data_IF_315330108357
#
_entry.id   IF_315330108357
#
_cell.length_a   1.000
_cell.length_b   1.000
_cell.length_c   1.000
_cell.angle_alpha   90.00
_cell.angle_beta   90.00
_cell.angle_gamma   90.00
#
_symmetry.space_group_name_H-M   'P 1'
#
loop_
_entity.id
_entity.type
_entity.pdbx_description
1 polymer ?
#
# COMPACT_ATOMS: atom_id res chain seq x y z
N UNK A 1 -6.17 3.93 -15.55
CA UNK A 1 -5.77 3.31 -14.50
C UNK A 1 -5.26 1.88 -14.70
N UNK A 2 -4.71 1.38 -13.49
CA UNK A 2 -4.04 0.43 -13.16
C UNK A 2 -4.80 -0.68 -14.10
N UNK A 3 -4.25 -1.55 -14.92
CA UNK A 3 -3.84 -2.98 -15.20
C UNK A 3 -3.59 -3.92 -13.93
N UNK A 4 -3.43 -3.54 -13.09
CA UNK A 4 -3.00 -4.39 -11.74
C UNK A 4 -2.96 -4.28 -10.39
N UNK A 5 -3.13 -4.81 -9.71
CA UNK A 5 -3.61 -5.18 -8.05
C UNK A 5 -1.49 -4.93 -8.00
N UNK A 6 -2.03 -4.13 -6.75
CA UNK A 6 -0.74 -3.57 -6.38
C UNK A 6 -0.75 -4.18 -4.55
N UNK A 7 0.34 -4.93 -4.31
CA UNK A 7 0.86 -5.57 -2.95
C UNK A 7 2.40 -4.73 -2.55
N UNK A 8 2.49 -4.65 -1.08
CA UNK A 8 3.97 -4.41 -0.54
C UNK A 8 4.28 -6.06 -0.41
N UNK A 9 5.93 -5.80 -0.99
CA UNK A 9 6.66 -6.90 -1.23
C UNK A 9 6.97 -7.17 0.48
N UNK A 10 6.98 -6.57 1.37
CA UNK A 10 7.60 -7.16 2.81
C UNK A 10 6.19 -8.13 3.24
N UNK A 11 4.67 -7.50 2.78
CA UNK A 11 3.75 -8.29 2.42
C UNK A 11 3.52 -9.89 1.87
N UNK A 12 4.09 -9.35 1.32
CA UNK A 12 3.60 -11.11 0.05
C UNK A 12 4.30 -11.49 0.39
N UNK A 13 6.08 -11.27 0.44
CA UNK A 13 6.82 -12.30 1.00
C UNK A 13 6.66 -13.66 1.56
N UNK A 14 6.95 -12.90 2.90
CA UNK A 14 6.53 -13.70 4.01
C UNK A 14 5.31 -15.01 3.80
N UNK A 15 4.15 -14.52 2.89
CA UNK A 15 3.46 -15.22 2.36
C UNK A 15 3.71 -16.55 1.51
N UNK A 16 4.58 -15.81 0.40
CA UNK A 16 5.11 -17.02 -0.45
C UNK A 16 6.14 -17.80 0.47
N UNK A 17 7.03 -17.39 1.55
CA UNK A 17 7.85 -18.03 2.36
C UNK A 17 6.92 -18.94 3.00
N UNK A 18 6.08 -18.88 3.73
CA UNK A 18 5.34 -19.93 3.99
C UNK A 18 4.76 -20.81 3.02
N UNK A 19 4.71 -20.19 2.21
CA UNK A 19 4.06 -21.34 1.17
C UNK A 19 5.00 -22.47 0.70
N UNK A 20 6.23 -21.87 0.06
CA UNK A 20 7.64 -22.40 0.25
C UNK A 20 8.02 -23.43 1.20
N UNK A 21 7.67 -23.06 2.53
CA UNK A 21 8.68 -23.81 3.54
C UNK A 21 7.28 -25.01 3.90
N UNK A 22 6.21 -24.83 3.45
CA UNK A 22 4.83 -26.11 4.18
C UNK A 22 5.41 -27.68 3.25
N UNK A 23 5.11 -28.66 3.69
CA UNK A 23 5.03 -30.10 3.23
C UNK A 23 4.16 -30.53 2.28
N UNK A 24 3.12 -29.99 3.22
CA UNK A 24 1.61 -29.97 2.41
C UNK A 24 0.69 -28.83 1.60
N UNK A 25 -0.19 -28.73 0.04
CA UNK A 25 -0.47 -28.02 -0.06
C UNK A 25 -2.08 -27.78 -0.48
N UNK A 26 -2.82 -26.94 -0.05
CA UNK A 26 -4.14 -27.01 0.00
C UNK A 26 -4.71 -26.65 -1.72
N UNK A 27 -5.02 -27.49 -2.43
CA UNK A 27 -5.50 -28.21 -3.40
C UNK A 27 -6.24 -26.24 -3.99
N UNK A 28 -6.00 -25.78 -5.06
CA UNK A 28 -7.24 -24.87 -5.43
C UNK A 28 -7.58 -25.32 -6.08
N UNK A 29 -9.08 -24.67 -6.35
CA UNK A 29 -10.31 -24.86 -8.06
C UNK A 29 -9.49 -24.96 -9.06
N UNK A 30 -8.25 -23.19 -9.33
CA UNK A 30 -8.05 -23.09 -10.26
C UNK A 30 -6.89 -24.55 -11.28
N UNK A 31 -6.42 -24.79 -9.95
CA UNK A 31 -5.24 -26.27 -10.15
C UNK A 31 -6.10 -26.74 -10.21
N UNK A 32 -6.93 -27.45 -10.17
CA UNK A 32 -7.95 -28.95 -10.19
C UNK A 32 -8.61 -28.62 -11.67
N UNK A 33 -8.65 -27.37 -12.03
CA UNK A 33 -9.33 -27.31 -13.22
C UNK A 33 -8.55 -27.03 -14.54
N UNK A 34 -6.88 -27.03 -14.36
CA UNK A 34 -5.44 -26.83 -14.89
C UNK A 34 -4.87 -28.31 -14.79
N UNK A 35 -5.56 -29.74 -13.89
CA UNK A 35 -4.92 -30.47 -13.78
C UNK A 35 -3.54 -30.89 -13.54
N UNK A 36 -3.22 -29.37 -12.91
CA UNK A 36 -1.65 -29.31 -12.16
C UNK A 36 -1.30 -29.83 -10.81
N UNK A 37 -0.30 -30.50 -10.41
CA UNK A 37 0.47 -30.80 -9.39
C UNK A 37 0.41 -30.26 -8.12
N UNK A 38 0.16 -30.71 -7.25
CA UNK A 38 0.18 -29.97 -5.87
C UNK A 38 1.70 -29.26 -4.95
N UNK A 39 1.09 -27.90 -5.50
CA UNK A 39 2.81 -27.59 -5.58
C UNK A 39 2.66 -25.47 -4.55
N UNK A 40 3.55 -25.20 -3.62
CA UNK A 40 3.69 -24.19 -3.43
C UNK A 40 3.17 -23.10 -4.23
N UNK A 41 2.56 -22.07 -3.80
CA UNK A 41 1.70 -21.01 -4.42
C UNK A 41 1.24 -19.71 -3.90
N UNK A 42 0.98 -18.77 -4.01
CA UNK A 42 0.06 -17.81 -3.82
C UNK A 42 -1.42 -18.20 -4.30
N UNK A 43 -2.45 -18.15 -3.48
CA UNK A 43 -3.65 -17.73 -3.53
C UNK A 43 -4.13 -16.04 -3.89
N UNK A 44 -4.34 -15.91 -5.02
CA UNK A 44 -5.14 -14.67 -5.51
C UNK A 44 -6.81 -14.85 -5.26
N UNK A 45 -7.36 -14.03 -4.79
CA UNK A 45 -9.21 -14.26 -4.69
C UNK A 45 -9.37 -12.70 -4.40
N UNK A 46 -10.74 -12.42 -5.44
CA UNK A 46 -11.75 -11.14 -5.04
C UNK A 46 -12.53 -11.74 -4.20
N UNK A 47 -12.76 -11.02 -3.62
CA UNK A 47 -13.98 -10.84 -2.53
C UNK A 47 -14.99 -9.05 -1.65
N UNK A 48 -15.30 -9.33 -1.25
CA UNK A 48 -16.32 -8.32 -1.81
C UNK A 48 -15.68 -6.81 -0.97
N UNK A 49 -14.73 -7.11 -0.12
CA UNK A 49 -13.59 -5.79 0.35
C UNK A 49 -12.36 -5.76 -0.11
N UNK A 50 -12.32 -6.61 -1.32
CA UNK A 50 -11.35 -6.21 -2.10
C UNK A 50 -10.73 -7.63 -3.00
N UNK A 51 -9.18 -7.18 -3.30
CA UNK A 51 -8.26 -8.22 -3.98
C UNK A 51 -7.41 -8.80 -2.39
N UNK A 52 -7.57 -9.85 -2.55
CA UNK A 52 -6.33 -10.56 -1.27
C UNK A 52 -5.61 -11.71 -1.90
N UNK A 53 -4.29 -11.70 -1.43
CA UNK A 53 -3.83 -12.94 -1.28
C UNK A 53 -3.31 -13.55 -0.01
N UNK A 54 -3.23 -14.73 -0.49
CA UNK A 54 -2.93 -15.76 0.88
C UNK A 54 -1.92 -16.76 0.46
N UNK A 55 -1.35 -17.81 1.15
CA UNK A 55 -0.49 -18.88 1.14
C UNK A 55 -1.55 -20.25 1.11
N UNK A 56 -1.10 -21.11 0.15
CA UNK A 56 -1.48 -21.95 0.29
C UNK A 56 -0.63 -23.49 1.35
N UNK A 57 -0.01 -22.98 2.11
CA UNK A 57 0.71 -23.70 2.91
C UNK A 57 -0.18 -24.49 3.63
N UNK A 58 0.12 -26.01 4.16
CA UNK A 58 -0.52 -26.36 5.60
C UNK A 58 0.37 -26.82 6.67
N UNK A 59 0.06 -26.46 7.82
CA UNK A 59 -1.06 -25.76 8.20
C UNK A 59 -1.18 -24.34 7.67
N UNK A 60 -2.63 -23.92 8.19
CA UNK A 60 -2.65 -22.45 7.43
C UNK A 60 -1.67 -21.32 8.45
N UNK A 61 -1.69 -20.32 7.67
CA UNK A 61 -1.35 -18.91 8.67
C UNK A 61 -2.82 -18.57 9.67
N UNK A 62 -2.39 -18.00 10.42
CA UNK A 62 -3.89 -17.43 11.13
C UNK A 62 -3.22 -16.32 11.67
N UNK A 63 -3.66 -15.30 11.38
CA UNK A 63 -4.02 -14.05 12.17
C UNK A 63 -4.18 -14.30 14.14
N UNK A 64 -3.69 -13.02 14.33
CA UNK A 64 -3.66 -13.22 16.07
C UNK A 64 -5.57 -13.41 16.77
N UNK A 65 -5.94 -12.41 15.98
CA UNK A 65 -7.16 -12.97 15.97
C UNK A 65 -8.51 -14.26 15.28
N UNK A 66 -7.48 -15.51 14.65
CA UNK A 66 -7.86 -16.65 13.93
C UNK A 66 -8.23 -16.80 12.90
N UNK A 67 -8.57 -15.53 12.05
CA UNK A 67 -8.50 -15.45 10.79
C UNK A 67 -7.32 -15.92 9.93
N UNK A 68 -7.44 -16.43 8.61
CA UNK A 68 -7.03 -16.93 7.60
C UNK A 68 -5.97 -15.60 7.15
N UNK A 69 -4.79 -15.66 7.39
CA UNK A 69 -3.66 -14.49 7.51
C UNK A 69 -3.95 -14.48 5.68
N UNK A 70 -3.92 -13.33 5.35
CA UNK A 70 -4.38 -12.71 3.90
C UNK A 70 -3.52 -11.07 3.60
N UNK A 71 -3.26 -10.80 2.28
CA UNK A 71 -2.67 -9.38 2.49
C UNK A 71 -3.73 -8.48 1.14
N UNK A 72 -4.15 -7.72 1.47
CA UNK A 72 -5.19 -6.99 0.71
C UNK A 72 -4.21 -6.17 -0.25
N UNK A 73 -4.53 -6.00 -1.60
CA UNK A 73 -4.11 -5.12 -2.83
C UNK A 73 -4.52 -3.75 -2.43
N UNK A 74 -3.38 -3.08 -2.30
CA UNK A 74 -3.98 -1.69 -1.63
C UNK A 74 -4.39 -0.72 -3.37
N UNK A 75 -5.60 0.06 -2.67
CA UNK A 75 -6.09 0.71 -3.84
C UNK A 75 -7.02 1.72 -3.13
N UNK A 76 -7.48 2.69 -4.01
CA UNK A 76 -8.47 3.89 -3.81
C UNK A 76 -9.42 3.08 -4.16
N UNK A 77 -10.42 3.47 -2.56
CA UNK A 77 -12.24 3.13 -3.12
C UNK A 77 -13.26 4.70 -3.77
N UNK A 78 -13.81 4.87 -4.45
CA UNK A 78 -14.78 5.85 -4.79
C UNK A 78 -15.77 5.81 -3.77
N UNK A 79 -16.50 6.60 -3.01
CA UNK A 79 -17.80 6.37 -2.10
C UNK A 79 -18.78 6.19 -2.48
N UNK A 80 -18.74 7.04 -3.58
CA UNK A 80 -20.12 7.07 -4.49
C UNK A 80 -20.65 5.78 -5.03
N UNK A 81 -19.51 5.40 -5.90
CA UNK A 81 -19.97 3.92 -6.63
C UNK A 81 -19.33 2.83 -5.65
N UNK A 82 -18.37 2.51 -4.74
CA UNK A 82 -17.56 1.70 -5.02
C UNK A 82 -16.64 1.28 -5.62
N UNK A 83 -17.11 2.04 -6.94
CA UNK A 83 -15.41 1.73 -7.90
C UNK A 83 -14.18 1.37 -7.27
N UNK A 84 -13.13 1.12 -7.95
CA UNK A 84 -11.97 0.77 -6.73
C UNK A 84 -11.04 1.03 -7.86
N UNK A 85 -9.69 1.11 -7.20
CA UNK A 85 -8.07 1.29 -8.60
C UNK A 85 -7.85 0.24 -9.47
N UNK A 86 -8.73 -1.24 -8.70
CA UNK A 86 -8.62 -2.44 -9.20
C UNK A 86 -8.86 -2.43 -10.35
N UNK A 87 -8.11 -3.40 -11.39
CA UNK A 87 -8.88 -4.04 -11.84
C UNK A 87 -9.88 -4.95 -11.95
N UNK A 88 -11.00 -4.68 -12.59
CA UNK A 88 -12.68 -5.79 -12.54
C UNK A 88 -12.12 -7.37 -13.51
N UNK A 89 -12.06 -8.45 -12.20
CA UNK A 89 -11.85 -9.79 -12.86
C UNK A 89 -12.79 -9.96 -14.25
N UNK A 90 -12.17 -10.52 -15.08
CA UNK A 90 -13.26 -11.24 -16.01
C UNK A 90 -13.26 -12.59 -15.91
N UNK A 91 -12.80 -13.39 -14.63
CA UNK A 91 -13.63 -14.84 -14.41
C UNK A 91 -13.68 -14.67 -12.71
N UNK A 92 -14.46 -16.01 -12.28
CA UNK A 92 -14.05 -16.16 -10.99
C UNK A 92 -13.70 -15.61 -10.16
N UNK A 93 -12.96 -14.53 -10.27
CA UNK A 93 -12.00 -13.87 -8.92
C UNK A 93 -10.96 -14.27 -8.66
N UNK A 94 -10.39 -15.39 -8.81
CA UNK A 94 -9.80 -16.36 -8.24
C UNK A 94 -8.43 -16.85 -9.21
N UNK A 95 -7.49 -16.85 -8.58
CA UNK A 95 -6.02 -17.23 -9.29
C UNK A 95 -5.07 -18.05 -8.24
N UNK A 96 -4.45 -18.97 -9.04
CA UNK A 96 -3.32 -19.58 -8.68
C UNK A 96 -1.97 -18.83 -9.23
N UNK A 97 -0.99 -18.92 -8.40
CA UNK A 97 0.27 -18.05 -8.78
C UNK A 97 1.41 -18.94 -8.35
N UNK A 98 1.67 -20.31 -8.79
CA UNK A 98 2.90 -21.13 -8.80
C UNK A 98 4.59 -20.47 -8.27
N UNK A 99 4.77 -20.91 -7.10
CA UNK A 99 6.16 -20.23 -6.52
C UNK A 99 7.74 -20.70 -7.57
N UNK A 100 7.46 -22.19 -8.12
CA UNK A 100 8.38 -22.58 -8.21
C UNK A 100 8.76 -22.82 -9.79
N UNK A 101 7.59 -22.67 -10.40
CA UNK A 101 7.47 -22.21 -12.28
C UNK A 101 8.28 -21.28 -12.80
N UNK A 102 8.98 -21.76 -13.50
CA UNK A 102 9.93 -20.19 -14.50
C UNK A 102 8.92 -19.59 -15.00
N UNK A 103 9.35 -18.23 -14.66
CA UNK A 103 8.77 -17.03 -15.56
C UNK A 103 9.30 -16.72 -16.79
N UNK A 104 8.64 -16.29 -17.84
CA UNK A 104 9.09 -16.44 -19.15
C UNK A 104 10.05 -15.35 -19.42
N UNK A 105 10.40 -14.48 -18.54
CA UNK A 105 11.99 -13.82 -18.70
C UNK A 105 12.74 -14.87 -18.85
N UNK A 106 12.87 -16.06 -18.33
CA UNK A 106 13.63 -16.85 -18.61
C UNK A 106 14.75 -16.95 -17.20
N UNK A 107 14.25 -16.19 -16.25
CA UNK A 107 15.60 -16.33 -15.48
C UNK A 107 14.90 -15.71 -13.62
N UNK A 108 14.16 -16.18 -13.21
CA UNK A 108 13.25 -16.30 -12.34
C UNK A 108 12.16 -16.86 -11.80
N UNK A 109 12.05 -17.63 -10.75
CA UNK A 109 10.45 -18.12 -10.22
C UNK A 109 10.05 -17.18 -9.71
N UNK A 110 8.81 -17.27 -9.18
CA UNK A 110 7.95 -15.90 -8.69
C UNK A 110 8.49 -15.52 -6.95
N UNK A 111 9.16 -16.68 -6.67
CA UNK A 111 10.02 -16.86 -5.08
C UNK A 111 10.99 -15.70 -5.32
N UNK A 112 11.51 -16.13 -6.14
CA UNK A 112 13.11 -15.64 -6.12
C UNK A 112 12.82 -14.06 -6.70
N UNK A 113 11.78 -13.90 -7.46
CA UNK A 113 11.38 -12.67 -7.97
C UNK A 113 11.21 -11.57 -6.44
N UNK A 114 10.66 -12.06 -5.65
CA UNK A 114 10.01 -11.77 -4.79
C UNK A 114 11.24 -11.25 -3.50
N UNK A 115 12.22 -12.32 -3.74
CA UNK A 115 13.52 -12.09 -2.97
C UNK A 115 14.57 -11.42 -3.44
N UNK A 116 13.82 -11.74 -4.98
CA UNK A 116 15.27 -10.04 -5.40
C UNK A 116 14.51 -8.52 -5.61
N UNK A 117 13.35 -8.55 -5.31
CA UNK A 117 12.76 -7.33 -4.99
C UNK A 117 13.09 -6.88 -3.42
N UNK A 118 12.85 -7.55 -2.39
CA UNK A 118 12.99 -7.15 -1.61
C UNK A 118 14.71 -6.41 -1.13
N UNK A 119 15.76 -7.58 -1.70
CA UNK A 119 16.93 -7.57 -1.61
C UNK A 119 17.35 -6.20 -2.34
N UNK A 120 16.69 -5.62 -3.34
CA UNK A 120 16.91 -4.68 -4.24
C UNK A 120 16.34 -3.08 -3.64
N UNK A 121 15.76 -3.54 -2.64
CA UNK A 121 14.60 -2.19 -2.55
C UNK A 121 13.54 -1.84 -3.53
N UNK A 122 12.88 -2.82 -3.65
CA UNK A 122 11.61 -2.54 -4.59
C UNK A 122 10.60 -2.76 -3.79
N UNK A 123 9.26 -1.86 -3.42
CA UNK A 123 8.17 -2.20 -2.67
C UNK A 123 7.24 -2.68 -2.70
N UNK A 124 6.74 -3.04 -4.21
CA UNK A 124 5.55 -2.94 -4.46
C UNK A 124 5.98 -4.50 -5.69
N UNK A 125 4.67 -4.83 -5.50
CA UNK A 125 4.30 -6.20 -6.51
C UNK A 125 3.25 -6.10 -6.41
N UNK A 126 3.23 -6.19 -8.28
CA UNK A 126 2.31 -5.64 -9.49
C UNK A 126 1.68 -7.19 -10.26
N UNK A 127 0.31 -7.52 -9.40
CA UNK A 127 -0.12 -8.63 -10.30
C UNK A 127 -1.22 -8.32 -11.74
N UNK A 128 -1.02 -8.22 -12.45
CA UNK A 128 -1.80 -8.59 -13.43
C UNK A 128 -2.92 -10.02 -13.19
N UNK A 129 -4.16 -9.72 -13.11
CA UNK A 129 -5.40 -10.37 -12.87
C UNK A 129 -5.65 -11.97 -13.89
N UNK A 130 -5.44 -11.22 -15.34
CA UNK A 130 -5.63 -11.76 -16.00
C UNK A 130 -4.22 -13.20 -16.46
N UNK A 131 -4.84 -14.37 -16.40
CA UNK A 131 -3.63 -15.09 -16.56
C UNK A 131 -2.89 -15.72 -18.00
N UNK A 132 -3.79 -14.91 -18.79
CA UNK A 132 -3.05 -15.07 -20.13
C UNK A 132 -1.83 -14.18 -20.36
N UNK A 133 -1.97 -13.20 -19.28
CA UNK A 133 -0.63 -12.09 -19.16
C UNK A 133 -0.04 -12.93 -18.92
N UNK A 134 0.25 -13.81 -18.54
CA UNK A 134 2.06 -15.60 -17.98
C UNK A 134 1.98 -14.96 -19.73
N UNK A 135 2.07 -15.53 -20.68
CA UNK A 135 2.75 -16.16 -21.82
C UNK A 135 3.46 -14.48 -22.55
N UNK A 136 2.69 -13.64 -21.87
CA UNK A 136 3.24 -11.98 -23.06
C UNK A 136 4.63 -12.23 -21.64
N UNK A 137 4.68 -12.50 -20.41
CA UNK A 137 5.91 -11.80 -19.56
C UNK A 137 5.03 -10.91 -18.94
N UNK A 138 4.15 -10.30 -18.86
CA UNK A 138 3.40 -9.68 -18.10
C UNK A 138 2.64 -9.58 -17.27
N UNK A 139 2.69 -11.06 -16.53
CA UNK A 139 1.32 -11.19 -15.37
C UNK A 139 2.07 -10.55 -13.98
N UNK A 140 3.45 -10.26 -13.61
CA UNK A 140 4.35 -10.02 -12.42
C UNK A 140 5.52 -8.44 -13.05
N UNK A 141 4.97 -7.89 -11.66
CA UNK A 141 5.65 -6.58 -12.14
C UNK A 141 6.25 -6.23 -10.81
N UNK A 142 7.30 -5.60 -10.24
CA UNK A 142 8.46 -5.37 -9.63
C UNK A 142 8.81 -3.86 -9.43
N UNK A 143 8.32 -2.72 -8.53
CA UNK A 143 8.65 -1.22 -8.37
C UNK A 143 8.93 -0.83 -7.16
N UNK A 144 9.70 0.16 -7.32
CA UNK A 144 10.31 1.06 -6.06
C UNK A 144 9.48 1.79 -5.83
N UNK A 145 8.36 2.28 -6.64
CA UNK A 145 6.95 3.14 -6.93
C UNK A 145 6.02 3.10 -7.74
N UNK A 146 4.79 3.37 -7.00
CA UNK A 146 3.57 3.15 -7.70
C UNK A 146 3.39 4.79 -8.47
N UNK A 147 2.98 4.73 -9.66
CA UNK A 147 2.29 5.92 -10.34
C UNK A 147 1.17 6.23 -10.42
N UNK A 148 0.31 4.70 -10.60
CA UNK A 148 -1.02 4.81 -10.07
C UNK A 148 -1.85 4.88 -9.13
N UNK A 149 -0.97 5.67 -8.22
CA UNK A 149 -1.56 5.81 -6.74
C UNK A 149 -2.96 6.97 -6.83
N UNK A 150 -2.76 8.11 -7.56
CA UNK A 150 -3.81 9.15 -7.36
C UNK A 150 -5.24 8.38 -8.62
N UNK A 151 -6.30 8.63 -8.65
CA UNK A 151 -7.37 8.22 -9.01
C UNK A 151 -7.44 9.47 -10.61
N UNK A 152 -8.06 8.63 -11.66
CA UNK A 152 -7.76 9.50 -13.02
C UNK A 152 -8.49 10.77 -12.58
N UNK A 153 -9.85 10.77 -12.34
CA UNK A 153 -11.02 11.35 -11.91
C UNK A 153 -11.26 12.54 -11.34
N UNK A 154 -9.75 12.23 -10.22
CA UNK A 154 -9.94 13.17 -8.76
C UNK A 154 -10.31 14.49 -9.08
N UNK A 155 -11.03 15.02 -8.43
CA UNK A 155 -11.08 16.53 -7.74
C UNK A 155 -10.23 16.29 -6.92
N UNK A 156 -9.19 17.79 -6.30
CA UNK A 156 -8.36 17.78 -5.19
C UNK A 156 -9.05 18.87 -4.92
N UNK A 157 -9.22 18.96 -3.62
CA UNK A 157 -9.34 20.19 -2.72
C UNK A 157 -8.17 20.43 -1.66
N UNK A 158 -7.91 21.91 -1.34
CA UNK A 158 -7.16 22.11 -0.23
C UNK A 158 -7.78 21.57 1.42
N UNK A 159 -6.76 21.00 1.85
CA UNK A 159 -7.56 20.76 3.25
C UNK A 159 -6.55 20.92 4.36
N UNK A 160 -6.40 20.71 5.46
CA UNK A 160 -5.31 20.18 6.77
C UNK A 160 -5.86 19.02 7.10
N UNK A 161 -4.99 17.98 7.49
CA UNK A 161 -5.12 16.87 7.81
C UNK A 161 -4.28 16.08 8.97
N UNK A 162 -4.54 15.42 9.58
CA UNK A 162 -3.27 15.00 10.75
C UNK A 162 -3.33 13.26 10.52
N UNK A 163 -2.71 12.50 11.25
CA UNK A 163 -2.03 11.17 11.30
C UNK A 163 -1.73 10.86 12.32
N UNK A 164 -2.15 9.86 13.07
CA UNK A 164 -1.74 9.78 14.27
C UNK A 164 -0.64 8.67 14.47
N UNK A 165 -0.17 7.74 13.46
CA UNK A 165 0.93 7.69 12.80
C UNK A 165 2.80 8.38 12.91
N UNK A 166 2.21 9.76 12.68
CA UNK A 166 2.86 10.98 12.64
C UNK A 166 3.26 11.75 13.71
N UNK A 167 2.73 10.95 15.01
CA UNK A 167 2.78 11.69 15.98
C UNK A 167 1.78 13.07 16.61
N UNK A 168 0.64 13.14 15.28
CA UNK A 168 -1.03 13.73 15.34
C UNK A 168 -0.32 15.39 14.89
N UNK A 169 0.77 15.38 14.62
CA UNK A 169 1.38 16.69 13.59
C UNK A 169 0.32 16.75 12.41
N UNK A 170 -0.34 18.24 12.19
CA UNK A 170 -1.12 19.00 11.13
C UNK A 170 -0.10 19.44 9.68
N UNK A 171 -1.08 19.42 8.89
CA UNK A 171 -0.23 19.50 7.48
C UNK A 171 -1.17 19.68 6.62
N UNK A 172 -0.87 20.67 5.43
CA UNK A 172 -1.16 21.32 4.33
C UNK A 172 -1.56 20.06 3.29
N UNK A 173 -2.63 19.56 2.94
CA UNK A 173 -2.81 18.73 1.93
C UNK A 173 -3.25 19.00 0.92
N UNK A 174 -3.45 18.41 -0.26
CA UNK A 174 -4.39 17.98 -1.16
C UNK A 174 -5.49 17.22 -1.13
N UNK A 175 -6.94 17.15 -1.54
CA UNK A 175 -7.55 15.68 -0.61
C UNK A 175 -8.45 15.38 -1.74
N UNK A 176 -8.49 13.99 -2.41
CA UNK A 176 -9.01 13.98 -3.34
C UNK A 176 -10.78 13.18 -3.21
N UNK A 177 -11.50 14.44 -3.64
CA UNK A 177 -13.32 14.83 -3.41
C UNK A 177 -13.26 12.93 -3.49
N UNK A 178 -14.26 12.68 -2.37
CA UNK A 178 -15.27 11.26 -3.10
C UNK A 178 -14.17 10.44 -3.29
N UNK A 179 -13.07 10.13 -2.35
CA UNK A 179 -12.48 8.85 -2.66
C UNK A 179 -11.31 8.80 -1.21
N UNK A 180 -11.74 7.57 -0.89
CA UNK A 180 -10.94 6.86 0.56
C UNK A 180 -9.96 5.93 0.51
N UNK A 181 -9.18 5.77 1.19
CA UNK A 181 -7.77 4.25 1.13
C UNK A 181 -8.81 3.64 2.02
N UNK A 182 -7.81 2.38 2.93
CA UNK A 182 -7.69 1.48 4.07
C UNK A 182 -8.88 1.69 4.77
N UNK A 183 -9.62 0.52 4.14
CA UNK A 183 -10.84 -0.09 4.45
C UNK A 183 -12.10 1.50 4.74
N UNK A 184 -11.96 2.02 3.61
CA UNK A 184 -12.63 3.59 3.23
C UNK A 184 -13.36 4.25 4.54
N UNK A 185 -11.72 4.23 5.40
CA UNK A 185 -12.01 5.35 6.20
C UNK A 185 -10.92 6.53 6.19
N UNK A 186 -9.28 6.17 5.67
CA UNK A 186 -8.73 6.63 5.45
C UNK A 186 -8.57 8.03 4.32
N UNK A 187 -8.49 9.26 4.38
CA UNK A 187 -8.04 10.22 2.98
C UNK A 187 -6.97 9.69 2.14
N UNK A 188 -7.58 10.22 1.01
CA UNK A 188 -6.70 10.18 -0.08
C UNK A 188 -5.90 11.63 -0.57
N UNK A 189 -4.54 11.45 0.55
CA UNK A 189 -4.30 12.69 0.68
C UNK A 189 -2.88 12.89 -0.69
N UNK A 190 -2.66 14.09 -0.83
CA UNK A 190 -1.09 14.21 -2.17
C UNK A 190 -0.78 15.41 -1.08
N UNK A 191 0.65 16.15 -0.83
CA UNK A 191 1.24 17.05 -0.53
C UNK A 191 2.33 17.72 -1.23
N UNK A 192 2.39 18.92 -1.08
CA UNK A 192 3.37 19.85 -2.07
C UNK A 192 4.62 19.80 -1.15
N UNK A 193 5.58 19.65 -2.24
CA UNK A 193 7.04 19.97 -1.11
C UNK A 193 7.10 20.37 -0.03
N UNK A 194 6.63 21.41 0.46
CA UNK A 194 7.02 22.09 1.68
C UNK A 194 6.17 21.48 2.55
N UNK A 195 5.36 21.03 2.23
CA UNK A 195 4.41 20.00 3.51
C UNK A 195 5.23 18.71 4.05
N UNK A 196 5.59 17.97 3.16
CA UNK A 196 6.57 16.83 2.85
C UNK A 196 8.11 17.77 4.10
N UNK A 197 8.28 18.70 3.44
CA UNK A 197 9.59 19.15 4.38
C UNK A 197 9.18 19.34 5.87
N UNK A 198 7.72 20.02 5.67
CA UNK A 198 7.66 20.07 7.48
C UNK A 198 7.68 18.99 7.76
N UNK A 199 6.96 17.96 7.68
CA UNK A 199 6.53 16.63 8.02
C UNK A 199 7.80 15.85 8.63
N UNK A 200 8.72 15.70 7.57
CA UNK A 200 10.05 15.19 8.12
C UNK A 200 10.41 15.98 9.20
N UNK A 201 10.62 17.61 9.11
CA UNK A 201 11.18 17.85 10.47
C UNK A 201 10.69 18.48 11.82
N UNK A 202 8.99 17.82 11.15
CA UNK A 202 8.24 17.60 12.82
C UNK A 202 8.77 16.00 13.58
N UNK A 203 9.17 14.91 12.31
CA UNK A 203 9.17 13.62 12.41
C UNK A 203 10.93 13.51 13.15
N UNK A 204 11.43 14.28 13.12
CA UNK A 204 12.79 14.50 13.31
C UNK A 204 12.94 14.94 14.78
N UNK A 205 12.23 15.65 15.07
CA UNK A 205 12.20 16.54 16.36
C UNK A 205 11.62 15.22 17.19
N UNK A 206 10.17 14.55 16.80
CA UNK A 206 9.84 13.82 17.69
C UNK A 206 10.59 12.64 18.24
N UNK A 207 11.65 12.38 17.68
CA UNK A 207 13.08 11.72 17.78
C UNK A 207 14.07 12.39 19.05
N UNK A 208 12.94 12.00 20.48
CA UNK A 208 14.04 12.32 21.71
C UNK A 208 14.91 11.17 21.98
N UNK A 209 15.12 9.57 21.51
CA UNK A 209 16.02 8.70 21.41
C UNK A 209 15.42 7.60 23.21
N UNK A 210 14.63 7.89 22.90
CA UNK A 210 13.98 6.83 24.27
C UNK A 210 13.06 5.40 23.39
N UNK A 211 12.50 5.70 22.39
CA UNK A 211 11.77 4.71 21.84
C UNK A 211 11.89 4.12 20.26
N UNK A 212 12.53 3.53 19.91
CA UNK A 212 12.95 3.33 18.87
C UNK A 212 11.98 2.70 17.77
N UNK A 213 11.43 3.19 16.23
CA UNK A 213 10.40 2.53 15.52
C UNK A 213 9.03 3.05 15.93
N UNK A 214 9.17 4.03 17.04
CA UNK A 214 7.60 4.43 16.91
C UNK A 214 7.18 5.84 15.94
N UNK A 215 8.00 5.86 15.22
CA UNK A 215 7.95 6.98 14.44
C UNK A 215 8.71 7.03 13.20
N UNK A 216 7.87 7.00 11.81
CA UNK A 216 8.51 6.69 10.45
C UNK A 216 9.07 8.29 10.41
N UNK A 217 10.71 8.28 9.27
CA UNK A 217 11.76 9.54 8.69
C UNK A 217 10.96 9.39 7.78
N UNK A 218 10.98 10.65 6.97
CA UNK A 218 11.02 11.07 5.90
C UNK A 218 12.07 11.72 4.99
N UNK A 219 13.09 11.09 4.05
CA UNK A 219 14.21 11.95 3.85
C UNK A 219 13.78 11.80 2.49
N UNK A 220 14.61 12.91 1.88
CA UNK A 220 14.35 13.69 0.51
C UNK A 220 15.74 12.75 -0.30
N UNK A 221 15.48 12.09 -1.40
CA UNK A 221 16.39 11.67 -2.21
C UNK A 221 16.40 12.03 -3.61
N UNK A 222 16.86 13.56 -3.70
CA UNK A 222 16.56 14.42 -5.53
C UNK A 222 14.99 14.52 -5.03
N UNK A 223 14.73 14.19 -6.12
CA UNK A 223 12.77 14.43 -6.36
C UNK A 223 12.19 13.51 -5.64
N UNK A 224 12.77 12.42 -5.37
CA UNK A 224 12.06 11.71 -4.23
C UNK A 224 11.82 11.83 -3.04
N UNK A 225 11.32 10.86 -2.17
CA UNK A 225 11.21 11.00 -0.57
C UNK A 225 11.11 9.14 -0.01
N UNK A 226 12.18 8.68 -0.10
CA UNK A 226 12.28 7.76 1.07
C UNK A 226 11.37 7.83 2.41
N UNK A 227 10.07 6.73 2.76
CA UNK A 227 9.49 6.63 4.01
C UNK A 227 10.72 5.39 4.51
N UNK A 228 10.89 5.41 5.87
CA UNK A 228 12.07 4.99 6.59
C UNK A 228 11.12 4.43 7.96
N UNK A 229 11.43 3.44 8.40
CA UNK A 229 11.06 2.89 9.70
C UNK A 229 12.32 2.68 10.71
N UNK A 230 12.67 2.81 11.87
CA UNK A 230 13.55 2.32 12.99
C UNK A 230 13.45 1.02 12.83
N UNK A 231 14.13 -0.11 12.59
CA UNK A 231 14.02 -1.36 12.81
C UNK A 231 15.40 -1.71 13.99
N UNK A 232 14.75 -1.68 15.11
CA UNK A 232 15.04 -2.20 16.57
C UNK A 232 15.64 -4.05 16.67
N UNK A 233 16.11 -4.68 16.99
CA UNK A 233 16.46 -6.23 16.58
C UNK A 233 17.38 -6.93 17.95
N UNK A 234 17.49 -5.43 18.78
CA UNK A 234 18.01 -5.88 20.60
C UNK A 234 19.24 -5.78 20.48
N UNK A 235 20.45 -6.02 19.16
CA UNK A 235 21.73 -5.90 19.20
C UNK A 235 22.12 -4.29 18.48
N UNK A 236 20.77 -3.55 17.73
CA UNK A 236 21.64 -2.13 17.31
C UNK A 236 20.07 -1.89 16.96
N UNK A 237 20.14 -0.40 16.67
CA UNK A 237 18.85 0.03 15.54
C UNK A 237 19.18 0.37 14.02
N UNK A 238 18.45 0.40 12.94
CA UNK A 238 18.99 0.55 11.56
C UNK A 238 17.77 1.44 10.95
N UNK A 239 17.71 2.10 10.45
CA UNK A 239 16.74 2.46 9.05
C UNK A 239 16.64 1.57 7.98
N UNK A 240 14.80 1.47 7.63
CA UNK A 240 14.74 0.47 6.70
C UNK A 240 13.68 1.34 5.86
N UNK A 241 13.99 1.57 4.72
CA UNK A 241 13.41 1.87 3.39
C UNK A 241 12.09 1.29 3.20
N UNK A 242 10.73 1.17 3.69
CA UNK A 242 9.75 0.65 3.57
C UNK A 242 8.65 1.31 2.10
N UNK A 243 8.84 2.35 1.98
CA UNK A 243 8.46 2.82 0.60
C UNK A 243 9.28 4.11 -0.13
N UNK A 244 8.89 4.95 -0.85
CA UNK A 244 9.35 5.43 -2.29
C UNK A 244 8.24 6.53 -2.87
N UNK A 245 8.20 7.36 -2.52
CA UNK A 245 6.99 8.23 -2.93
C UNK A 245 7.82 9.12 -3.97
N UNK A 246 7.34 9.17 -5.25
CA UNK A 246 7.88 10.01 -6.99
C UNK A 246 6.57 10.88 -6.86
N UNK A 247 7.44 12.73 -7.11
CA UNK A 247 6.21 13.14 -7.10
C UNK A 247 5.29 12.82 -8.26
N UNK A 248 4.08 13.33 -8.25
CA UNK A 248 2.96 13.54 -9.49
C UNK A 248 3.15 14.54 -10.88
N UNK A 249 2.74 14.69 -11.55
CA UNK A 249 2.63 15.78 -12.17
C UNK A 249 2.54 16.84 -11.83
N UNK A 250 1.80 17.63 -10.89
CA UNK A 250 1.44 18.80 -9.83
C UNK A 250 2.42 18.55 -9.03
N UNK A 251 3.68 17.88 -8.78
CA UNK A 251 4.90 18.01 -8.03
C UNK A 251 4.24 17.98 -6.65
N UNK A 252 3.34 16.61 -6.19
CA UNK A 252 3.02 16.53 -5.21
C UNK A 252 3.10 15.37 -4.15
N UNK A 253 3.46 15.00 -3.36
CA UNK A 253 3.50 13.76 -2.70
C UNK A 253 2.53 12.75 -2.20
N UNK A 254 2.13 11.24 -2.94
CA UNK A 254 1.29 10.90 -1.59
C UNK A 254 1.58 10.17 -0.72
N UNK A 255 2.44 10.97 0.43
CA UNK A 255 3.05 10.41 1.20
C UNK A 255 2.16 9.33 2.37
N UNK A 256 2.32 7.83 2.54
CA UNK A 256 1.30 7.09 3.92
C UNK A 256 0.28 6.82 2.69
N UNK A 257 -0.01 6.98 1.45
CA UNK A 257 -1.20 6.53 0.89
C UNK A 257 -1.13 4.94 0.80
N UNK A 258 -2.35 4.56 1.40
CA UNK A 258 -2.91 2.99 1.76
C UNK A 258 -2.02 2.67 2.45
N UNK A 259 -1.14 3.34 3.96
CA UNK A 259 -0.64 2.50 5.00
C UNK A 259 -1.04 4.00 6.00
N UNK A 260 -1.13 5.09 5.91
CA UNK A 260 -1.51 5.96 6.95
C UNK A 260 -2.73 6.21 6.85
N UNK A 261 -3.73 6.52 7.92
CA UNK A 261 -5.31 6.47 8.08
C UNK A 261 -5.29 8.46 7.88
N UNK A 262 -5.07 8.98 7.20
CA UNK A 262 -5.28 10.35 7.14
C UNK A 262 -6.61 10.83 7.59
N UNK A 263 -6.91 11.80 8.23
CA UNK A 263 -7.90 11.75 8.69
C UNK A 263 -7.98 14.07 9.01
N UNK A 264 -8.97 14.40 8.48
CA UNK A 264 -8.98 16.07 8.59
C UNK A 264 -9.11 16.27 9.86
N UNK A 265 -8.84 17.68 9.95
CA UNK A 265 -8.44 18.33 11.38
C UNK A 265 -9.61 19.24 11.36
N UNK A 266 -10.39 19.01 12.68
CA UNK A 266 -11.94 19.57 12.48
C UNK A 266 -11.95 21.41 12.80
N UNK A 267 -12.20 21.62 11.85
CA UNK A 267 -12.13 23.46 11.43
C UNK A 267 -13.07 23.54 12.84
N UNK A 268 -12.98 24.17 13.81
CA UNK A 268 -13.82 25.16 14.62
C UNK A 268 -14.50 26.06 14.33
N UNK A 269 -15.77 25.88 14.28
CA UNK A 269 -16.54 27.31 13.71
C UNK A 269 -16.02 28.34 14.30
N UNK A 270 -15.65 29.18 13.42
CA UNK A 270 -15.50 30.60 13.53
C UNK A 270 -16.25 31.37 13.95
N UNK A 271 -16.48 31.40 14.94
CA UNK A 271 -17.97 32.37 16.14
C UNK A 271 -17.75 33.56 15.23
N UNK A 272 -17.91 34.10 14.12
CA UNK A 272 -17.98 35.60 13.45
C UNK A 272 -18.77 36.06 14.65
N UNK A 273 -18.58 36.62 15.91
CA UNK A 273 -18.81 38.14 16.26
C UNK A 273 -18.89 38.84 15.25
N UNK A 274 -20.24 39.29 14.93
CA UNK A 274 -20.73 40.56 14.37
C UNK A 274 -20.47 41.72 14.56
N UNK A 275 -19.63 42.54 14.21
CA UNK A 275 -19.59 44.29 14.61
C UNK A 275 -20.54 44.73 15.19
N UNK A 276 -21.04 45.32 16.54
CA UNK A 276 -22.61 45.64 16.26
C UNK A 276 -21.35 47.53 16.35
N UNK A 277 -21.47 48.14 15.41
CA UNK A 277 -21.70 48.97 14.78
C UNK A 277 -22.93 49.59 15.73
N UNK A 278 -22.86 50.53 17.11
CA UNK A 278 -23.48 51.57 17.18
C UNK A 278 -23.57 52.31 18.37
N UNK A 279 -22.66 53.59 18.38
CA UNK A 279 -22.63 54.92 18.94
C UNK A 279 -22.05 56.08 18.11
N UNK A 280 -23.06 56.18 17.78
CA UNK A 280 -23.78 57.75 17.75
C UNK A 280 -24.78 58.06 18.41
N UNK A 281 -24.55 58.79 19.59
CA UNK A 281 -25.22 60.34 20.47
C UNK A 281 -24.48 60.45 21.52
#
# INVERSE_FOLDING_TARGET
MSHRLWFRIDDVLPLAEHAAATRAHRPTRQQYRAGLPEQAALIWSHDTDGDWLSSNGVPRWYDADGADHRVLAETWTHTATGATGNPVPADDGHGFLPLYTEHVDGRRDLLDLLRYARRHGMHWFGLHPDPASEAAGGRYRISRSRGDISPPLSTWTPATVTCDVLGGGTYRAMVATGYTTLTRNGLLCRFPRFAVQRMAAHLDALYPGDMPGEHPRLRFDGDEVAVEWEDDDGLGSRWVEDDRVVPDANRCYAIGAYQWPWTLVATEPTTRATERKDRSR
#
